data_IF_608647476072
#
_entry.id   IF_608647476072
#
_cell.length_a   1.000
_cell.length_b   1.000
_cell.length_c   1.000
_cell.angle_alpha   90.00
_cell.angle_beta   90.00
_cell.angle_gamma   90.00
#
_symmetry.space_group_name_H-M   'P 1'
#
loop_
_entity.id
_entity.type
_entity.pdbx_description
1 polymer ?
#
# COMPACT_ATOMS: atom_id res chain seq x y z
N UNK A 1 15.12 19.91 -16.03
CA UNK A 1 15.12 19.40 -14.83
C UNK A 1 16.07 20.07 -13.79
N UNK A 2 15.24 20.51 -12.62
CA UNK A 2 15.73 20.64 -11.66
C UNK A 2 16.65 20.08 -10.37
N UNK A 3 17.56 20.47 -9.71
CA UNK A 3 18.05 19.38 -8.53
C UNK A 3 16.94 19.12 -7.70
N UNK A 4 16.24 19.79 -6.91
CA UNK A 4 15.20 19.66 -6.27
C UNK A 4 13.81 18.90 -7.08
N UNK A 5 13.47 18.87 -8.43
CA UNK A 5 13.33 17.67 -9.17
C UNK A 5 13.46 16.33 -9.32
N UNK A 6 14.93 16.20 -9.21
CA UNK A 6 15.52 14.89 -9.21
C UNK A 6 15.35 14.30 -7.70
N UNK A 7 15.46 15.47 -6.84
CA UNK A 7 15.33 14.63 -5.65
C UNK A 7 14.15 14.39 -5.06
N UNK A 8 13.14 14.80 -5.94
CA UNK A 8 11.24 14.41 -5.66
C UNK A 8 11.40 13.13 -6.33
N UNK A 9 12.02 12.85 -7.40
CA UNK A 9 11.14 11.80 -8.35
C UNK A 9 12.36 11.25 -7.58
N UNK A 10 13.42 11.06 -7.18
CA UNK A 10 14.27 10.07 -6.87
C UNK A 10 13.71 9.35 -5.18
N UNK A 11 13.06 10.61 -4.42
CA UNK A 11 12.63 9.85 -3.38
C UNK A 11 11.49 8.92 -3.41
N UNK A 12 10.62 9.47 -4.38
CA UNK A 12 9.06 9.29 -4.64
C UNK A 12 9.21 7.88 -5.20
N UNK A 13 9.78 7.10 -6.38
CA UNK A 13 9.98 6.28 -7.55
C UNK A 13 10.89 5.38 -6.71
N UNK A 14 11.76 5.85 -5.72
CA UNK A 14 12.97 4.58 -5.45
C UNK A 14 12.83 4.66 -4.01
N UNK A 15 13.44 5.54 -3.49
CA UNK A 15 13.68 5.80 -1.90
C UNK A 15 12.34 5.02 -0.98
N UNK A 16 11.11 5.24 -1.20
CA UNK A 16 9.98 5.17 -0.41
C UNK A 16 9.69 3.49 -1.17
N UNK A 17 9.92 3.32 -2.33
CA UNK A 17 9.23 1.50 -2.58
C UNK A 17 10.30 0.71 -2.07
N UNK A 18 11.85 1.37 -2.20
CA UNK A 18 12.82 0.42 -1.44
C UNK A 18 12.74 0.09 0.48
N UNK A 19 12.35 1.08 0.51
CA UNK A 19 12.00 0.92 2.14
C UNK A 19 11.10 0.14 2.74
N UNK A 20 9.60 0.46 1.71
CA UNK A 20 8.43 -0.69 1.76
C UNK A 20 8.83 -2.24 1.76
N UNK A 21 10.05 -2.10 0.55
CA UNK A 21 10.03 -3.62 0.59
C UNK A 21 10.93 -4.28 1.46
N UNK A 22 12.34 -3.21 1.84
CA UNK A 22 12.95 -3.75 3.06
C UNK A 22 11.80 -3.78 4.47
N UNK A 23 10.85 -3.29 4.79
CA UNK A 23 10.20 -3.57 5.75
C UNK A 23 9.22 -4.78 5.94
N UNK A 24 8.87 -4.98 4.64
CA UNK A 24 8.09 -5.97 4.17
C UNK A 24 9.12 -7.35 4.24
N UNK A 25 10.04 -7.76 3.84
CA UNK A 25 11.19 -8.49 4.17
C UNK A 25 11.35 -8.80 5.54
N UNK A 26 11.55 -7.58 6.22
CA UNK A 26 11.31 -7.64 7.77
C UNK A 26 10.63 -8.64 7.97
N UNK A 27 9.32 -7.80 7.86
CA UNK A 27 8.47 -8.65 8.44
C UNK A 27 8.12 -10.27 8.06
N UNK A 28 8.30 -10.59 7.08
CA UNK A 28 8.46 -12.27 6.65
C UNK A 28 9.65 -12.78 6.86
N UNK A 29 10.84 -12.09 7.58
CA UNK A 29 11.60 -12.98 7.88
C UNK A 29 11.23 -13.05 9.69
N UNK A 30 10.17 -12.28 10.11
CA UNK A 30 10.08 -11.91 11.79
C UNK A 30 9.04 -13.16 11.82
N UNK A 31 8.04 -13.34 10.78
CA UNK A 31 6.82 -14.32 10.60
C UNK A 31 7.78 -16.12 10.61
N UNK A 32 8.54 -15.73 10.19
CA UNK A 32 9.66 -16.98 9.67
C UNK A 32 10.13 -17.42 11.02
N UNK A 33 11.08 -16.36 12.06
CA UNK A 33 11.45 -16.81 13.42
C UNK A 33 10.66 -17.04 14.12
N UNK A 34 9.07 -16.73 14.28
CA UNK A 34 8.10 -16.76 15.36
C UNK A 34 7.48 -17.82 14.54
N UNK A 35 7.66 -18.94 13.90
CA UNK A 35 6.91 -19.98 13.46
C UNK A 35 5.46 -20.01 13.21
N UNK A 36 5.03 -19.04 12.70
CA UNK A 36 3.62 -18.64 12.67
C UNK A 36 3.13 -19.94 10.97
N UNK A 37 2.11 -20.58 11.24
CA UNK A 37 1.53 -21.86 10.56
C UNK A 37 0.95 -20.84 9.55
N UNK A 38 1.30 -20.98 8.24
CA UNK A 38 0.31 -20.53 6.88
C UNK A 38 0.67 -18.89 6.95
N UNK A 39 1.75 -18.13 7.05
CA UNK A 39 1.33 -16.83 7.16
C UNK A 39 0.97 -16.23 5.90
N UNK A 40 0.49 -14.98 5.62
CA UNK A 40 -0.48 -14.03 5.23
C UNK A 40 0.62 -13.41 4.26
N UNK A 41 1.53 -14.05 3.73
CA UNK A 41 3.21 -13.40 3.39
C UNK A 41 2.35 -12.73 2.12
N UNK A 42 1.70 -13.31 1.25
CA UNK A 42 0.83 -12.89 -0.16
C UNK A 42 0.16 -11.36 -0.09
N UNK A 43 -0.98 -12.11 1.04
CA UNK A 43 -1.48 -11.00 1.48
C UNK A 43 -1.11 -9.34 1.79
N UNK A 44 0.02 -9.97 2.41
CA UNK A 44 0.62 -8.51 3.25
C UNK A 44 1.18 -8.16 1.93
N UNK A 45 2.45 -8.67 1.02
CA UNK A 45 2.74 -8.11 0.54
C UNK A 45 1.69 -7.18 -0.58
N UNK A 46 0.54 -7.88 -0.95
CA UNK A 46 -0.35 -6.61 -1.89
C UNK A 46 -0.84 -5.95 -1.07
N UNK A 47 -0.88 -6.18 0.32
CA UNK A 47 -1.62 -4.83 1.12
C UNK A 47 -0.57 -3.71 0.88
N UNK A 48 1.12 -3.81 1.43
CA UNK A 48 2.06 -3.48 0.90
C UNK A 48 1.85 -2.45 -0.01
N UNK A 49 1.75 -3.02 -1.31
CA UNK A 49 1.83 -2.68 -2.79
C UNK A 49 0.39 -1.47 -2.72
N UNK A 50 -0.67 -2.16 -2.34
CA UNK A 50 -1.97 -0.91 -2.24
C UNK A 50 -1.58 -0.13 -1.78
N UNK A 51 -1.61 0.17 -0.31
CA UNK A 51 -1.00 1.15 0.26
C UNK A 51 0.18 2.23 -0.06
N UNK A 52 1.55 0.95 -0.69
CA UNK A 52 2.31 1.73 -1.26
C UNK A 52 1.70 2.96 -2.67
N UNK A 53 1.12 2.07 -3.46
CA UNK A 53 0.60 2.67 -4.40
C UNK A 53 0.10 3.99 -4.47
N UNK A 54 -1.20 3.87 -3.08
CA UNK A 54 -1.82 5.09 -2.42
C UNK A 54 -0.82 6.14 -2.15
N UNK A 55 0.23 6.35 -1.44
CA UNK A 55 1.24 6.85 -1.16
C UNK A 55 1.87 7.60 -2.27
N UNK A 56 2.36 6.73 -3.12
CA UNK A 56 3.38 7.11 -4.52
C UNK A 56 1.89 8.03 -5.18
N UNK A 57 0.80 7.81 -5.91
CA UNK A 57 -0.45 8.42 -6.24
C UNK A 57 -0.66 9.84 -5.23
N UNK A 58 -0.16 10.01 -4.34
CA UNK A 58 -0.61 11.17 -3.08
C UNK A 58 0.34 11.91 -3.37
N UNK A 59 1.97 11.43 -2.99
CA UNK A 59 3.03 11.76 -3.55
C UNK A 59 3.14 12.87 -4.80
N UNK A 60 2.77 11.90 -5.77
CA UNK A 60 2.85 12.59 -6.82
C UNK A 60 1.97 13.63 -7.77
N UNK A 61 0.55 13.51 -6.67
CA UNK A 61 -0.20 14.83 -6.83
C UNK A 61 0.26 15.85 -6.18
N UNK A 62 0.82 15.74 -5.19
CA UNK A 62 1.06 16.98 -4.48
C UNK A 62 2.63 17.81 -4.57
N UNK A 63 3.69 16.69 -4.75
CA UNK A 63 4.91 17.45 -5.24
C UNK A 63 5.49 17.52 -7.01
N UNK A 64 4.51 16.70 -7.46
CA UNK A 64 5.08 16.14 -8.93
C UNK A 64 3.83 16.52 -10.18
N UNK A 65 4.30 16.68 -11.21
CA UNK A 65 3.37 17.01 -12.26
C UNK A 65 2.76 15.73 -12.35
N UNK A 66 1.37 15.72 -12.72
CA UNK A 66 0.50 14.51 -12.93
C UNK A 66 0.52 13.86 -14.17
N UNK A 67 0.67 12.48 -14.43
CA UNK A 67 1.46 11.90 -16.01
C UNK A 67 -0.19 10.54 -16.01
N UNK A 68 0.14 10.33 -17.61
CA UNK A 68 -0.67 8.85 -17.50
C UNK A 68 -0.23 7.48 -16.67
N UNK A 69 0.92 7.37 -15.95
CA UNK A 69 1.25 6.63 -15.24
C UNK A 69 0.67 6.67 -13.80
N UNK A 70 0.39 8.27 -13.39
CA UNK A 70 -0.34 8.35 -12.31
C UNK A 70 -1.79 8.11 -12.34
N UNK A 71 -2.38 8.11 -13.86
CA UNK A 71 -3.52 7.99 -13.66
C UNK A 71 -3.70 6.07 -13.84
N UNK A 72 -3.10 5.44 -13.91
CA UNK A 72 -2.74 4.36 -14.74
C UNK A 72 -3.08 3.99 -12.67
N UNK A 73 -2.11 3.95 -11.98
CA UNK A 73 -2.29 4.08 -10.04
C UNK A 73 -3.37 4.48 -9.70
N UNK A 74 -3.94 5.12 -9.87
CA UNK A 74 -5.11 5.87 -9.69
C UNK A 74 -6.09 5.27 -10.43
N UNK A 75 -6.44 4.65 -10.87
CA UNK A 75 -7.57 3.65 -11.76
C UNK A 75 -7.13 2.39 -10.46
N UNK A 76 -5.92 1.28 -10.96
CA UNK A 76 -5.66 0.81 -9.93
C UNK A 76 -6.43 0.66 -8.42
N UNK A 77 -6.05 1.53 -8.07
CA UNK A 77 -6.17 1.84 -6.36
C UNK A 77 -7.94 2.26 -6.15
N UNK A 78 -8.70 2.90 -7.39
CA UNK A 78 -10.27 3.16 -7.27
C UNK A 78 -11.00 2.06 -7.84
N UNK A 79 -10.79 0.92 -8.28
CA UNK A 79 -11.62 0.04 -9.00
C UNK A 79 -11.23 -1.10 -9.00
N UNK A 80 -9.25 -2.26 -8.82
CA UNK A 80 -9.08 -3.13 -8.40
C UNK A 80 -8.89 -3.54 -7.12
N UNK A 81 -7.59 -2.43 -6.81
CA UNK A 81 -7.32 -2.64 -5.22
C UNK A 81 -8.61 -2.81 -4.43
N UNK A 82 -9.71 -2.16 -4.53
CA UNK A 82 -11.11 -2.51 -3.51
C UNK A 82 -11.19 -4.36 -2.87
N UNK A 83 -11.29 -4.55 -5.17
CA UNK A 83 -11.62 -5.79 -5.09
C UNK A 83 -10.40 -7.39 -4.76
N UNK A 84 -9.40 -6.71 -4.35
CA UNK A 84 -7.89 -7.12 -4.20
C UNK A 84 -8.18 -7.02 -2.08
N UNK A 85 -8.26 -5.87 -1.93
CA UNK A 85 -7.99 -5.73 -0.84
C UNK A 85 -9.58 -6.50 0.44
N UNK A 86 -10.53 -6.11 -0.48
CA UNK A 86 -11.68 -6.81 0.15
C UNK A 86 -11.56 -8.42 0.32
N UNK A 87 -11.03 -9.07 -0.92
CA UNK A 87 -10.43 -10.59 -0.70
C UNK A 87 -9.54 -11.01 0.50
N UNK A 88 -8.30 -9.97 0.43
CA UNK A 88 -7.46 -10.04 1.41
C UNK A 88 -7.91 -9.87 3.08
N UNK A 89 -8.87 -9.37 2.95
CA UNK A 89 -9.95 -9.02 4.09
C UNK A 89 -10.84 -10.13 4.27
N UNK A 90 -11.36 -10.69 3.65
CA UNK A 90 -12.18 -12.25 4.09
C UNK A 90 -11.67 -12.92 4.14
N UNK A 91 -10.12 -13.33 3.49
CA UNK A 91 -9.34 -14.54 3.99
C UNK A 91 -8.77 -14.53 4.64
N UNK A 92 -8.22 -13.17 5.37
CA UNK A 92 -8.03 -13.21 6.69
C UNK A 92 -8.63 -13.10 8.08
N UNK A 93 -9.89 -12.52 7.46
CA UNK A 93 -10.88 -12.73 8.84
C UNK A 93 -11.72 -14.19 9.56
N UNK A 94 -11.07 -15.29 8.46
CA UNK A 94 -11.27 -16.57 9.43
C UNK A 94 -9.94 -17.06 10.07
N UNK A 95 -8.60 -16.17 9.90
CA UNK A 95 -7.49 -16.68 10.52
C UNK A 95 -6.88 -15.35 10.93
N UNK A 96 -7.70 -14.27 11.60
CA UNK A 96 -7.04 -13.67 12.27
C UNK A 96 -6.72 -13.33 13.79
N UNK A 97 -7.24 -15.06 14.47
CA UNK A 97 -7.07 -15.20 16.02
C UNK A 97 -5.65 -16.13 15.65
N UNK A 98 -5.00 -16.46 14.88
CA UNK A 98 -3.95 -17.51 14.41
C UNK A 98 -2.80 -16.56 15.01
N UNK A 99 -2.60 -15.18 14.16
CA UNK A 99 -1.85 -14.62 14.54
C UNK A 99 -1.79 -13.11 14.50
N UNK A 100 -1.05 -12.32 14.76
CA UNK A 100 -1.48 -10.73 15.18
C UNK A 100 -0.58 -10.28 13.62
N UNK A 101 -0.20 -10.89 12.57
CA UNK A 101 -0.08 -10.31 11.06
C UNK A 101 -1.36 -11.08 10.33
N UNK A 102 -1.99 -11.76 10.74
CA UNK A 102 -3.29 -12.07 9.92
C UNK A 102 -4.31 -11.18 10.43
N UNK A 103 -4.61 -10.60 11.63
CA UNK A 103 -5.29 -9.66 11.70
C UNK A 103 -5.11 -8.20 11.73
N UNK A 104 -3.50 -7.53 12.11
CA UNK A 104 -3.32 -6.71 10.96
C UNK A 104 -3.38 -6.63 9.45
N UNK A 105 -3.01 -7.74 8.64
CA UNK A 105 -3.61 -7.63 7.39
C UNK A 105 -5.07 -7.85 7.35
N UNK A 106 -5.79 -8.66 8.10
CA UNK A 106 -7.37 -8.39 8.06
C UNK A 106 -8.08 -6.71 7.99
N UNK A 107 -7.03 -6.15 9.58
CA UNK A 107 -7.65 -4.74 9.32
C UNK A 107 -7.17 -3.68 8.00
N UNK A 108 -5.96 -3.86 7.86
CA UNK A 108 -5.38 -3.21 6.93
C UNK A 108 -6.31 -3.31 5.49
N UNK A 109 -6.54 -4.58 5.74
CA UNK A 109 -8.16 -5.09 3.80
C UNK A 109 -9.21 -3.67 4.37
N UNK A 110 -10.05 -4.18 5.60
CA UNK A 110 -11.02 -3.18 6.07
C UNK A 110 -10.89 -1.47 6.07
N UNK A 111 -9.52 -1.26 6.45
CA UNK A 111 -9.57 0.01 6.91
C UNK A 111 -9.05 0.79 5.32
N UNK A 112 -8.89 0.24 4.25
CA UNK A 112 -8.49 0.32 2.86
C UNK A 112 -9.91 1.96 2.16
N UNK A 113 -11.24 0.89 2.64
CA UNK A 113 -12.84 1.53 2.33
C UNK A 113 -12.86 2.68 2.79
N UNK A 114 -11.46 3.11 4.13
CA UNK A 114 -12.46 4.28 4.30
C UNK A 114 -10.61 5.32 4.18
N UNK A 115 -9.53 4.86 4.79
CA UNK A 115 -8.62 5.86 4.04
C UNK A 115 -8.39 5.91 2.68
N UNK A 116 -9.24 5.24 1.54
CA UNK A 116 -8.17 5.51 0.08
C UNK A 116 -9.72 6.68 -0.59
N UNK A 117 -10.79 6.61 0.21
CA UNK A 117 -11.95 7.51 -0.45
C UNK A 117 -11.41 8.98 0.25
N UNK A 118 -11.23 8.60 1.94
CA UNK A 118 -10.57 10.03 1.96
C UNK A 118 -9.55 10.97 1.72
N UNK A 119 -8.47 9.43 0.90
CA UNK A 119 -7.14 10.34 0.79
C UNK A 119 -7.51 11.17 -0.84
N UNK A 120 -8.07 10.15 -1.21
CA UNK A 120 -9.09 11.17 -2.48
C UNK A 120 -9.57 12.11 -2.47
N UNK A 121 -10.93 12.21 -1.54
CA UNK A 121 -11.66 12.86 -1.08
C UNK A 121 -10.26 14.58 -0.69
N UNK A 122 -9.62 14.35 0.05
CA UNK A 122 -8.41 15.68 0.60
C UNK A 122 -7.94 15.58 -0.60
N UNK A 123 -7.68 15.21 -1.58
CA UNK A 123 -6.66 15.53 -3.05
C UNK A 123 -7.42 16.30 -3.65
N UNK A 124 -8.49 16.10 -4.21
CA UNK A 124 -9.39 16.91 -4.74
C UNK A 124 -9.85 18.09 -4.57
N UNK A 125 -9.33 18.25 -2.84
CA UNK A 125 -10.23 19.64 -1.91
C UNK A 125 -8.67 20.95 -2.23
N UNK A 126 -7.28 20.18 -2.51
CA UNK A 126 -6.26 20.75 -2.34
C UNK A 126 -5.98 21.08 -3.72
N UNK A 127 -6.44 20.25 -4.74
CA UNK A 127 -6.56 20.79 -6.04
C UNK A 127 -7.40 22.09 -6.60
#
# INVERSE_FOLDING_TARGET
MTTTEIIIAVTIHLIIPLTALIMYLGLVRKMKSEKIENPPTIDLFLTFATYGGLLLVTLTTLFWKWSGMASLGSFYLILGAPIVMGIIAYRNSKKKELSIYHLRTYKAGLLYFLITPITFGLLVLIE
#
